data_IF_766379746102
#
_entry.id   IF_766379746102
#
_cell.length_a   1.000
_cell.length_b   1.000
_cell.length_c   1.000
_cell.angle_alpha   90.00
_cell.angle_beta   90.00
_cell.angle_gamma   90.00
#
_symmetry.space_group_name_H-M   'P 1'
#
loop_
_entity.id
_entity.type
_entity.pdbx_description
1 polymer ?
#
# COMPACT_ATOMS: atom_id res chain seq x y z
N UNK A 1 -8.85 8.62 -20.84
CA UNK A 1 -9.37 8.21 -19.29
C UNK A 1 -8.68 9.04 -18.34
N UNK A 2 -8.91 9.39 -17.52
CA UNK A 2 -8.03 10.26 -16.23
C UNK A 2 -6.95 9.07 -15.51
N UNK A 3 -5.94 10.10 -15.09
CA UNK A 3 -5.15 9.10 -14.73
C UNK A 3 -4.27 10.07 -13.38
N UNK A 4 -4.20 8.90 -12.33
CA UNK A 4 -4.76 9.48 -10.63
C UNK A 4 -3.11 8.87 -10.53
N UNK A 5 -2.15 10.27 -10.26
CA UNK A 5 -0.96 9.57 -10.15
C UNK A 5 -0.83 9.19 -8.56
N UNK A 6 0.12 7.94 -8.38
CA UNK A 6 0.64 7.14 -7.16
C UNK A 6 1.66 6.25 -6.81
N UNK A 7 1.81 5.97 -6.10
CA UNK A 7 3.14 5.03 -5.98
C UNK A 7 2.95 3.64 -4.80
N UNK A 8 3.14 2.60 -5.26
CA UNK A 8 3.12 1.38 -4.63
C UNK A 8 4.75 1.75 -3.34
N UNK A 9 4.37 1.46 -2.40
CA UNK A 9 5.99 1.56 -1.25
C UNK A 9 5.50 0.90 -0.77
N UNK A 10 7.74 0.18 -1.20
CA UNK A 10 8.14 -0.83 0.31
C UNK A 10 8.22 -0.84 0.84
N UNK A 11 7.49 -0.67 2.62
CA UNK A 11 8.28 -0.18 3.69
C UNK A 11 9.13 -1.66 4.52
N UNK A 12 10.05 -1.18 5.13
CA UNK A 12 11.12 -1.86 5.83
C UNK A 12 10.62 -2.65 7.00
N UNK A 13 9.29 -2.41 7.27
CA UNK A 13 8.39 -2.81 9.04
C UNK A 13 7.26 -3.40 8.61
N UNK A 14 6.57 -2.85 7.14
CA UNK A 14 5.35 -3.22 7.41
C UNK A 14 4.56 -3.10 6.26
N UNK A 15 5.41 -4.01 4.85
CA UNK A 15 4.83 -4.48 4.10
C UNK A 15 4.87 -3.24 2.51
N UNK A 16 3.43 -3.37 1.67
CA UNK A 16 3.20 -2.02 0.54
C UNK A 16 2.19 -1.06 1.42
N UNK A 17 2.22 -0.27 0.78
CA UNK A 17 1.30 0.89 1.13
C UNK A 17 1.06 1.87 -0.45
N UNK A 18 0.11 1.72 -0.29
CA UNK A 18 -0.07 2.98 -1.65
C UNK A 18 -0.37 4.10 -1.30
N UNK A 19 0.44 5.18 -1.77
CA UNK A 19 0.22 6.45 -1.23
C UNK A 19 0.21 7.30 -2.61
N UNK A 20 -1.15 8.45 -2.14
CA UNK A 20 -1.06 9.89 -3.29
C UNK A 20 -0.83 11.03 -2.91
N UNK A 21 -0.35 11.85 -3.90
CA UNK A 21 0.50 13.32 -3.23
C UNK A 21 -0.62 13.85 -4.10
N UNK A 22 -0.71 15.26 -3.46
CA UNK A 22 -1.30 16.30 -3.75
C UNK A 22 -0.71 17.10 -5.64
N UNK A 23 -1.36 17.65 -6.18
CA UNK A 23 -1.01 17.75 -7.63
C UNK A 23 0.26 18.67 -7.28
N UNK A 24 1.13 18.61 -7.99
CA UNK A 24 2.84 19.53 -8.33
C UNK A 24 3.53 18.72 -7.08
N UNK A 25 3.06 17.69 -5.96
CA UNK A 25 4.32 17.72 -4.86
C UNK A 25 5.14 16.00 -5.37
N UNK A 26 5.93 16.46 -5.21
CA UNK A 26 6.88 15.42 -5.54
C UNK A 26 7.98 15.41 -4.23
N UNK A 27 8.00 14.13 -4.26
CA UNK A 27 8.99 13.69 -3.20
C UNK A 27 9.97 12.74 -3.31
N UNK A 28 11.50 13.00 -3.15
CA UNK A 28 12.27 12.07 -3.86
C UNK A 28 12.81 11.33 -3.12
N UNK A 29 12.05 11.08 -1.81
CA UNK A 29 12.39 10.17 -0.45
C UNK A 29 11.60 9.34 -0.95
N UNK A 30 10.23 9.43 -1.64
CA UNK A 30 9.32 8.16 -2.28
C UNK A 30 10.13 7.50 -3.36
N UNK A 31 11.16 7.72 -3.86
CA UNK A 31 11.70 7.19 -4.73
C UNK A 31 13.14 6.03 -4.37
N UNK A 32 12.75 6.39 -3.07
CA UNK A 32 14.03 5.42 -2.05
C UNK A 32 13.21 4.62 -1.34
N UNK A 33 13.04 3.06 -1.53
CA UNK A 33 12.20 2.11 -0.83
C UNK A 33 12.81 2.02 0.56
N UNK A 34 12.03 1.15 1.45
CA UNK A 34 12.53 0.66 3.14
C UNK A 34 11.80 2.05 3.99
N UNK A 35 11.87 2.60 3.56
CA UNK A 35 11.45 3.92 5.27
C UNK A 35 10.61 3.02 6.11
N UNK A 36 10.77 3.54 7.62
CA UNK A 36 9.71 2.82 8.50
C UNK A 36 8.56 3.47 8.05
N UNK A 37 7.38 2.41 8.33
CA UNK A 37 5.62 3.15 8.56
C UNK A 37 5.34 4.34 8.93
N UNK A 38 5.63 4.75 10.15
CA UNK A 38 5.41 5.50 10.80
C UNK A 38 5.97 7.10 9.89
N UNK A 39 7.42 6.87 9.81
CA UNK A 39 7.64 8.00 8.64
C UNK A 39 7.35 8.15 7.45
N UNK A 40 6.64 7.18 6.98
CA UNK A 40 5.82 7.39 6.20
C UNK A 40 4.94 7.98 5.97
N UNK A 41 4.23 7.54 6.74
CA UNK A 41 2.71 8.08 7.16
C UNK A 41 2.87 9.82 7.30
N UNK A 42 3.80 9.90 8.49
CA UNK A 42 4.33 11.54 8.54
C UNK A 42 4.63 12.43 7.86
N UNK A 43 5.72 11.47 6.60
CA UNK A 43 5.98 12.52 5.56
C UNK A 43 5.15 12.88 4.51
N UNK A 44 3.71 11.58 4.03
CA UNK A 44 3.09 11.85 3.26
C UNK A 44 1.43 12.99 4.01
N UNK A 45 1.44 12.56 5.15
CA UNK A 45 0.43 13.55 5.86
C UNK A 45 0.99 15.22 5.90
N UNK A 46 2.20 15.25 6.03
CA UNK A 46 3.06 16.75 5.81
C UNK A 46 2.77 17.16 5.14
N UNK A 47 2.91 16.78 3.87
CA UNK A 47 2.43 17.48 2.39
C UNK A 47 0.73 17.44 1.82
N UNK A 48 0.22 16.88 2.49
CA UNK A 48 -1.42 17.08 2.38
C UNK A 48 -1.70 15.91 1.81
N UNK A 49 -0.46 14.53 1.72
CA UNK A 49 -1.13 13.17 0.75
C UNK A 49 -2.18 12.47 2.01
N UNK A 50 -2.47 11.55 1.31
CA UNK A 50 -3.02 10.20 1.56
C UNK A 50 -2.39 8.84 1.68
N UNK A 51 -2.44 7.93 2.43
CA UNK A 51 -1.48 6.73 2.28
C UNK A 51 -2.52 5.95 2.99
N UNK A 52 -2.70 4.18 2.39
CA UNK A 52 -3.09 3.24 3.02
C UNK A 52 -2.06 2.00 2.44
N UNK A 53 -2.74 1.04 3.16
CA UNK A 53 -2.15 -0.30 3.48
C UNK A 53 -2.37 -0.51 1.86
N UNK A 54 -1.54 -1.35 1.17
CA UNK A 54 -1.96 -2.47 -0.08
C UNK A 54 -1.81 -3.55 0.27
N UNK A 55 -3.18 -4.37 -0.08
CA UNK A 55 -2.97 -5.90 0.01
C UNK A 55 -2.43 -6.25 1.51
N UNK A 56 -3.21 -5.83 2.51
CA UNK A 56 -2.71 -5.68 3.85
C UNK A 56 -2.29 -7.44 4.71
N UNK A 57 -3.16 -8.58 3.68
CA UNK A 57 -3.29 -9.31 3.74
C UNK A 57 -2.96 -10.49 3.32
N UNK A 58 -2.08 -10.27 1.96
CA UNK A 58 -1.80 -10.91 0.90
C UNK A 58 -0.60 -11.68 1.29
N UNK A 59 0.48 -11.54 -0.10
CA UNK A 59 1.73 -12.33 0.04
C UNK A 59 2.25 -12.52 1.69
N UNK A 60 2.17 -13.75 2.14
CA UNK A 60 2.83 -13.88 3.63
C UNK A 60 3.88 -13.53 3.83
N UNK A 61 5.17 -12.58 3.47
CA UNK A 61 6.18 -11.87 4.16
C UNK A 61 5.47 -10.42 3.90
N UNK A 62 4.98 -9.95 2.92
CA UNK A 62 4.48 -8.68 3.20
C UNK A 62 3.20 -9.06 4.50
N UNK A 63 2.32 -9.30 4.26
CA UNK A 63 1.02 -9.95 5.41
C UNK A 63 1.87 -9.76 7.34
N UNK A 64 2.77 -10.62 6.51
CA UNK A 64 3.52 -10.68 8.19
C UNK A 64 3.99 -9.56 9.00
N UNK A 65 4.52 -9.07 8.05
CA UNK A 65 5.57 -7.55 8.45
C UNK A 65 4.29 -6.63 8.88
N UNK A 66 3.21 -6.48 8.49
CA UNK A 66 2.09 -5.57 8.64
C UNK A 66 1.84 -6.17 10.19
N UNK A 67 0.92 -7.53 9.98
CA UNK A 67 0.57 -8.04 11.17
C UNK A 67 1.69 -7.49 12.58
N UNK A 68 3.05 -8.24 12.34
CA UNK A 68 4.03 -7.95 12.94
C UNK A 68 3.95 -6.54 14.01
N UNK A 69 3.88 -5.24 12.60
CA UNK A 69 3.89 -3.96 13.36
C UNK A 69 2.81 -3.98 13.75
N UNK A 70 1.24 -3.75 13.62
CA UNK A 70 0.20 -3.54 14.01
C UNK A 70 0.02 -4.78 15.35
N UNK A 71 0.74 -5.78 15.82
CA UNK A 71 1.01 -5.88 17.10
C UNK A 71 1.57 -5.12 17.91
N UNK A 72 2.31 -4.62 17.64
CA UNK A 72 3.64 -3.87 18.60
C UNK A 72 2.57 -2.24 18.83
N UNK A 73 2.16 -1.99 17.47
CA UNK A 73 1.27 -0.76 17.49
C UNK A 73 -0.10 -0.56 16.87
N UNK A 74 -1.05 -1.11 17.56
CA UNK A 74 -2.43 -1.14 16.77
C UNK A 74 -3.39 0.10 16.29
N UNK A 75 -2.53 1.49 16.97
CA UNK A 75 -2.98 2.46 17.20
C UNK A 75 -2.68 3.32 15.66
N UNK A 76 -1.89 2.29 14.90
CA UNK A 76 -1.06 2.92 13.17
C UNK A 76 -1.98 2.74 12.28
N UNK A 77 -2.96 2.19 12.65
CA UNK A 77 -4.11 1.28 11.41
C UNK A 77 -5.04 2.71 11.59
N UNK A 78 -5.42 3.92 13.26
CA UNK A 78 -6.23 5.01 12.47
C UNK A 78 -5.64 5.97 11.99
N UNK A 79 -4.22 6.21 11.57
CA UNK A 79 -3.36 6.91 11.12
C UNK A 79 -3.56 6.58 9.57
N UNK A 80 -3.96 5.60 8.88
CA UNK A 80 -3.95 5.28 7.63
C UNK A 80 -5.30 6.12 7.12
N UNK A 81 -5.10 6.51 6.00
CA UNK A 81 -6.49 7.37 5.47
C UNK A 81 -7.55 5.99 5.12
N UNK A 82 -6.97 5.21 3.98
CA UNK A 82 -7.85 3.88 3.72
C UNK A 82 -7.67 2.57 3.79
N UNK A 83 -7.71 1.75 3.33
CA UNK A 83 -7.46 -0.11 3.36
C UNK A 83 -7.52 -0.30 1.87
N UNK A 84 -6.54 -0.99 1.08
CA UNK A 84 -6.79 -1.66 -0.20
C UNK A 84 -7.86 -2.99 0.51
N UNK A 85 -8.97 -2.87 0.01
CA UNK A 85 -10.17 -3.89 0.57
C UNK A 85 -10.08 -4.88 -0.21
N UNK A 86 -9.80 -4.57 -1.58
CA UNK A 86 -9.55 -5.82 -2.46
C UNK A 86 -9.17 -6.05 -3.54
N UNK A 87 -8.57 -6.98 -3.83
CA UNK A 87 -6.99 -6.62 -4.74
C UNK A 87 -7.28 -8.59 -5.55
N UNK A 88 -7.54 -8.38 -6.60
CA UNK A 88 -7.60 -9.16 -7.64
C UNK A 88 -6.80 -10.28 -7.80
N UNK A 89 -5.27 -10.27 -7.03
CA UNK A 89 -3.99 -11.40 -7.66
C UNK A 89 -4.29 -11.69 -6.07
N UNK A 90 -4.99 -11.07 -5.18
CA UNK A 90 -4.78 -11.93 -3.77
C UNK A 90 -6.26 -13.23 -3.33
N UNK A 91 -6.27 -13.44 -2.14
CA UNK A 91 -7.03 -14.93 -2.34
C UNK A 91 -8.84 -14.39 -1.92
N UNK A 92 -9.77 -14.71 -1.93
CA UNK A 92 -10.98 -14.04 -0.86
C UNK A 92 -10.99 -13.92 0.27
N UNK A 93 -9.96 -15.06 0.80
CA UNK A 93 -9.83 -14.94 2.48
C UNK A 93 -9.01 -13.35 2.98
N UNK A 94 -8.23 -13.09 2.09
CA UNK A 94 -6.99 -11.66 2.33
C UNK A 94 -8.12 -11.00 2.09
N UNK A 95 -8.92 -10.69 0.72
CA UNK A 95 -9.91 -9.97 0.66
C UNK A 95 -11.12 -9.41 1.97
N UNK A 96 -11.44 -10.59 2.41
CA UNK A 96 -12.46 -11.08 3.64
C UNK A 96 -11.83 -10.27 4.97
N UNK A 97 -10.59 -10.50 5.23
CA UNK A 97 -9.42 -9.71 6.00
C UNK A 97 -9.11 -7.77 6.37
N UNK A 98 -9.32 -7.80 5.12
CA UNK A 98 -8.92 -6.62 4.35
C UNK A 98 -10.47 -5.89 5.06
N UNK A 99 -11.03 -6.33 4.31
CA UNK A 99 -12.78 -5.76 4.40
C UNK A 99 -12.98 -5.92 5.92
N UNK A 100 -12.80 -6.59 6.91
CA UNK A 100 -12.99 -6.34 8.15
C UNK A 100 -12.47 -5.77 8.94
N UNK A 101 -10.64 -5.72 8.66
CA UNK A 101 -10.35 -4.91 9.12
C UNK A 101 -10.32 -3.37 8.80
N UNK A 102 -11.22 -2.74 7.39
CA UNK A 102 -11.33 -1.66 7.18
C UNK A 102 -12.72 -1.32 8.16
N UNK A 103 -13.64 -2.11 8.28
CA UNK A 103 -14.82 -1.72 8.59
C UNK A 103 -14.40 -1.90 10.04
N UNK A 104 -13.88 -2.40 10.80
CA UNK A 104 -13.56 -2.28 12.14
C UNK A 104 -12.82 -0.94 12.79
N UNK A 105 -12.28 -0.53 11.96
CA UNK A 105 -11.62 1.04 12.06
C UNK A 105 -11.96 2.29 11.61
N UNK A 106 -13.15 1.60 10.80
CA UNK A 106 -14.05 2.86 10.12
C UNK A 106 -13.09 3.30 8.63
N UNK A 107 -12.54 2.73 7.78
CA UNK A 107 -11.75 3.12 6.91
C UNK A 107 -12.67 3.15 5.60
N UNK A 108 -12.30 3.53 4.49
CA UNK A 108 -12.65 3.56 3.34
C UNK A 108 -11.62 2.84 2.80
N UNK A 109 -12.90 1.89 1.84
CA UNK A 109 -12.25 0.93 1.04
C UNK A 109 -11.76 1.02 -0.37
N UNK A 110 -10.58 0.76 -0.48
CA UNK A 110 -9.70 0.83 -1.92
C UNK A 110 -9.84 -0.96 -2.43
N UNK A 111 -10.04 -0.67 -4.31
CA UNK A 111 -9.96 -2.07 -4.64
C UNK A 111 -8.91 -1.55 -6.20
N UNK A 112 -7.77 -2.61 -6.26
CA UNK A 112 -7.17 -2.60 -7.11
C UNK A 112 -6.94 -4.19 -7.84
N UNK A 113 -6.41 -3.76 -9.02
CA UNK A 113 -6.17 -5.09 -9.63
C UNK A 113 -4.70 -5.94 -9.48
N UNK A 114 -4.05 -5.18 -8.92
CA UNK A 114 -2.60 -5.20 -8.96
C UNK A 114 -1.60 -6.30 -10.11
N UNK A 115 -1.68 -5.22 -10.99
CA UNK A 115 -2.00 -5.81 -12.60
C UNK A 115 -0.87 -5.87 -13.15
N UNK A 116 -0.15 -6.99 -13.11
CA UNK A 116 1.34 -6.59 -13.97
C UNK A 116 0.93 -7.01 -15.62
N UNK A 117 -0.09 -7.65 -15.81
CA UNK A 117 -0.59 -8.07 -17.23
C UNK A 117 -1.78 -7.15 -17.74
N UNK A 118 -1.44 -6.58 -19.23
CA UNK A 118 -2.78 -6.19 -19.16
C UNK A 118 -4.40 -7.22 -19.36
N UNK A 119 -4.24 -8.45 -19.51
CA UNK A 119 -5.24 -8.78 -19.38
C UNK A 119 -6.33 -8.83 -17.80
N UNK A 120 -5.38 -8.61 -17.17
CA UNK A 120 -5.95 -8.76 -15.51
C UNK A 120 -6.20 -6.78 -15.32
N UNK A 121 -6.04 -5.83 -16.05
CA UNK A 121 -6.08 -4.15 -15.93
C UNK A 121 -7.71 -4.52 -15.90
N UNK A 122 -8.10 -3.70 -14.43
CA UNK A 122 -9.72 -3.15 -14.06
C UNK A 122 -10.27 -4.90 -13.64
N UNK A 123 -9.74 -5.71 -13.38
CA UNK A 123 -10.51 -6.86 -12.40
C UNK A 123 -10.92 -6.53 -11.28
N UNK A 124 -9.83 -5.55 -10.41
CA UNK A 124 -9.97 -4.62 -9.36
C UNK A 124 -10.44 -3.47 -9.39
N UNK A 125 -11.42 -3.04 -9.12
CA UNK A 125 -11.56 -1.53 -8.59
C UNK A 125 -12.28 -0.93 -7.27
N UNK A 126 -11.87 0.82 -7.61
CA UNK A 126 -12.75 1.77 -6.23
C UNK A 126 -14.15 2.21 -6.91
N UNK A 127 -15.14 2.15 -6.16
CA UNK A 127 -15.97 3.28 -6.87
C UNK A 127 -16.22 4.60 -5.73
N UNK A 128 -16.36 5.27 -6.79
CA UNK A 128 -16.42 7.16 -5.72
C UNK A 128 -17.82 7.43 -5.91
N UNK A 129 -18.31 7.91 -4.92
CA UNK A 129 -19.61 8.98 -5.09
C UNK A 129 -19.72 10.07 -5.61
N UNK A 130 -18.48 10.63 -5.85
CA UNK A 130 -17.48 12.10 -6.58
C UNK A 130 -17.04 11.96 -7.42
N UNK A 131 -17.15 12.55 -8.40
CA UNK A 131 -16.48 12.60 -9.41
C UNK A 131 -15.03 13.05 -9.61
N UNK A 132 -14.24 11.92 -9.93
CA UNK A 132 -12.40 11.99 -9.81
C UNK A 132 -11.63 12.79 -10.98
N UNK A 133 -11.66 13.80 -11.25
CA UNK A 133 -10.67 14.31 -11.90
C UNK A 133 -9.29 14.71 -11.96
N UNK A 134 -8.64 14.68 -10.10
CA UNK A 134 -7.23 14.99 -10.27
C UNK A 134 -6.95 14.17 -8.63
N UNK A 135 -5.48 14.44 -8.55
CA UNK A 135 -5.30 13.55 -7.35
C UNK A 135 -5.68 14.27 -5.83
N UNK A 136 -5.98 15.78 -5.90
CA UNK A 136 -6.73 16.68 -5.35
C UNK A 136 -8.27 16.25 -4.49
N UNK A 137 -8.46 15.79 -6.13
CA UNK A 137 -10.39 15.44 -5.34
C UNK A 137 -9.99 14.21 -4.76
N UNK A 138 -9.46 13.29 -5.40
CA UNK A 138 -9.21 12.00 -4.84
C UNK A 138 -9.11 12.21 -3.64
N UNK A 139 -7.99 12.85 -2.70
CA UNK A 139 -7.77 13.21 -1.36
C UNK A 139 -8.58 13.95 -0.79
N UNK A 140 -9.49 14.61 -1.28
CA UNK A 140 -10.75 15.21 -0.81
C UNK A 140 -11.79 14.58 -0.66
N UNK A 141 -12.02 13.37 -1.47
CA UNK A 141 -13.12 12.51 -1.15
C UNK A 141 -13.09 11.22 -0.20
N UNK A 142 -11.32 11.35 -0.27
CA UNK A 142 -11.31 10.08 1.07
C UNK A 142 -11.42 10.94 2.59
N UNK A 143 -10.75 12.47 2.59
CA UNK A 143 -10.68 12.91 4.38
C UNK A 143 -12.80 13.21 3.83
N UNK A 144 -13.59 13.13 2.98
CA UNK A 144 -15.13 13.60 2.68
C UNK A 144 -15.11 12.27 3.50
N UNK A 145 -15.32 11.01 2.78
CA UNK A 145 -15.60 9.75 3.55
C UNK A 145 -15.38 9.54 4.54
N UNK A 146 -13.95 9.43 5.29
CA UNK A 146 -13.57 9.56 6.60
C UNK A 146 -14.19 10.35 7.74
N UNK A 147 -14.60 11.68 7.67
CA UNK A 147 -15.37 12.29 8.48
C UNK A 147 -16.94 12.25 8.31
N UNK A 148 -17.41 11.73 7.27
CA UNK A 148 -19.41 11.36 7.16
C UNK A 148 -19.54 10.28 7.68
N UNK A 149 -18.01 8.95 7.64
CA UNK A 149 -18.04 7.91 8.12
C UNK A 149 -19.46 6.82 7.22
N UNK A 150 -19.26 7.36 5.82
CA UNK A 150 -20.40 6.46 5.05
C UNK A 150 -19.58 5.74 4.18
N UNK A 151 -20.70 4.69 3.60
CA UNK A 151 -20.02 4.32 2.72
C UNK A 151 -19.72 4.78 0.67
N UNK A 152 -19.33 6.26 0.96
CA UNK A 152 -18.98 7.03 -0.29
C UNK A 152 -18.17 6.61 -1.06
N UNK A 153 -16.95 5.86 -0.23
CA UNK A 153 -16.18 4.90 -1.42
C UNK A 153 -15.59 3.19 -0.78
N UNK A 154 -16.11 2.47 -1.94
CA UNK A 154 -16.25 1.20 -1.77
C UNK A 154 -15.35 0.39 -2.91
N UNK A 155 -15.28 -0.70 -2.56
CA UNK A 155 -14.25 -1.69 -3.62
C UNK A 155 -15.03 -2.72 -4.14
N UNK A 156 -14.82 -3.38 -5.37
CA UNK A 156 -15.01 -4.64 -5.69
C UNK A 156 -14.28 -5.02 -7.01
N UNK A 157 -14.49 -6.01 -7.20
CA UNK A 157 -13.96 -6.76 -8.59
C UNK A 157 -14.28 -8.10 -8.78
N UNK A 158 -13.54 -9.03 -9.25
CA UNK A 158 -13.28 -10.34 -9.36
C UNK A 158 -12.09 -10.82 -9.19
N UNK A 159 -11.62 -11.86 -8.66
CA UNK A 159 -10.76 -12.45 -7.97
C UNK A 159 -9.68 -13.16 -9.27
N UNK A 160 -8.66 -12.95 -9.63
CA UNK A 160 -8.12 -13.45 -10.79
C UNK A 160 -7.60 -15.30 -10.80
N UNK A 161 -7.66 -15.71 -9.85
CA UNK A 161 -7.26 -17.32 -9.16
C UNK A 161 -5.82 -17.59 -9.06
N UNK A 162 -5.50 -18.71 -8.44
CA UNK A 162 -4.37 -19.05 -8.65
C UNK A 162 -3.20 -19.41 -9.73
N UNK A 163 -2.83 -18.71 -9.65
CA UNK A 163 -1.79 -18.96 -11.18
C UNK A 163 -0.42 -19.44 -10.09
N UNK A 164 0.75 -20.13 -11.09
CA UNK A 164 1.88 -20.94 -11.03
C UNK A 164 2.72 -20.39 -10.04
N UNK A 165 3.42 -18.75 -10.60
CA UNK A 165 3.88 -18.04 -10.02
C UNK A 165 3.18 -17.68 -8.76
N UNK A 166 1.77 -17.02 -8.32
CA UNK A 166 1.65 -17.04 -7.12
C UNK A 166 1.82 -18.21 -6.08
N UNK A 167 1.33 -19.48 -6.60
CA UNK A 167 1.77 -20.55 -6.11
C UNK A 167 2.99 -20.72 -5.29
N UNK A 168 4.14 -20.94 -6.00
CA UNK A 168 5.51 -20.57 -5.97
C UNK A 168 5.53 -19.38 -5.00
N UNK A 169 5.43 -18.39 -4.78
CA UNK A 169 5.64 -17.48 -4.57
C UNK A 169 5.20 -17.32 -3.01
N UNK A 170 4.10 -18.08 -2.52
CA UNK A 170 3.54 -18.61 -0.95
C UNK A 170 4.05 -19.33 -0.62
N UNK A 171 4.84 -20.54 -1.12
CA UNK A 171 5.36 -21.27 -0.82
C UNK A 171 6.79 -21.12 0.49
N UNK A 172 6.79 -22.01 1.55
CA UNK A 172 7.68 -22.06 2.06
C UNK A 172 9.02 -21.85 1.84
N UNK A 173 9.56 -22.58 0.86
CA UNK A 173 11.15 -22.10 0.47
C UNK A 173 11.68 -21.02 -0.12
N UNK A 174 10.26 -20.66 -1.21
CA UNK A 174 10.16 -19.00 -1.99
C UNK A 174 10.59 -17.98 -0.94
N UNK A 175 9.99 -18.29 0.39
CA UNK A 175 9.69 -17.11 0.89
C UNK A 175 10.73 -16.88 1.95
N UNK A 176 11.31 -18.13 2.91
CA UNK A 176 12.68 -17.99 3.46
C UNK A 176 13.58 -17.53 2.62
N UNK A 177 13.88 -18.29 1.05
CA UNK A 177 14.78 -17.61 0.09
C UNK A 177 14.42 -16.68 0.07
N UNK A 178 13.71 -16.14 -0.35
CA UNK A 178 13.72 -14.28 -0.66
C UNK A 178 13.95 -13.71 1.10
N UNK A 179 13.52 -13.99 2.16
CA UNK A 179 14.12 -13.57 2.82
C UNK A 179 15.56 -13.65 3.34
N UNK A 180 16.21 -14.39 2.98
CA UNK A 180 17.11 -14.64 3.50
C UNK A 180 18.46 -14.18 2.42
N UNK A 181 17.55 -13.69 0.84
CA UNK A 181 18.37 -12.51 -0.25
C UNK A 181 18.70 -11.80 0.23
N UNK A 182 17.20 -11.19 0.75
CA UNK A 182 17.12 -9.65 1.16
C UNK A 182 18.08 -9.46 2.34
N UNK A 183 17.95 -10.11 3.31
CA UNK A 183 18.78 -9.86 4.31
C UNK A 183 20.19 -9.52 4.08
N UNK A 184 20.63 -11.24 3.26
CA UNK A 184 22.17 -10.96 2.83
C UNK A 184 22.74 -9.43 1.57
N UNK A 185 21.91 -9.27 1.03
CA UNK A 185 21.85 -8.33 0.07
C UNK A 185 21.72 -6.72 1.23
N UNK A 186 20.60 -6.63 2.07
CA UNK A 186 20.89 -5.11 3.17
C UNK A 186 21.54 -5.30 3.40
N UNK A 187 22.59 -6.62 3.97
CA UNK A 187 24.03 -5.77 4.60
C UNK A 187 24.97 -5.58 3.90
N UNK A 188 25.31 -6.12 3.03
CA UNK A 188 26.12 -6.00 1.42
C UNK A 188 25.79 -4.99 1.38
N UNK A 189 24.60 -3.83 0.75
CA UNK A 189 24.14 -2.76 0.43
C UNK A 189 24.18 -1.57 1.48
N UNK A 190 24.05 -1.73 2.75
CA UNK A 190 23.96 -1.04 3.66
C UNK A 190 25.11 0.44 3.59
N UNK A 191 26.32 0.30 3.47
CA UNK A 191 26.94 1.29 3.22
C UNK A 191 26.94 2.33 2.32
N UNK A 192 26.32 1.80 1.02
CA UNK A 192 26.43 2.29 -0.12
C UNK A 192 24.40 3.15 0.34
N UNK A 193 23.58 2.32 0.39
CA UNK A 193 22.56 3.15 0.76
C UNK A 193 22.84 4.23 2.36
N UNK A 194 23.54 4.16 3.15
CA UNK A 194 23.99 5.16 3.59
C UNK A 194 24.69 6.40 3.16
N UNK A 195 25.57 5.99 2.71
CA UNK A 195 25.68 7.03 1.46
C UNK A 195 24.92 8.27 0.45
N UNK A 196 24.18 6.91 -0.30
CA UNK A 196 23.26 7.77 -0.86
C UNK A 196 22.18 8.53 -0.51
N UNK A 197 21.84 8.41 1.15
CA UNK A 197 20.76 8.75 1.72
C UNK A 197 21.87 10.41 2.24
N UNK A 198 22.87 10.29 2.33
CA UNK A 198 23.49 11.39 3.23
C UNK A 198 23.50 12.37 1.90
N UNK A 199 24.12 12.25 0.65
CA UNK A 199 24.01 12.20 -0.37
C UNK A 199 22.73 13.77 -0.91
N UNK A 200 21.91 12.66 -0.52
CA UNK A 200 20.38 13.07 -0.96
C UNK A 200 19.81 14.08 0.23
N UNK A 201 20.51 14.33 1.49
CA UNK A 201 20.36 14.99 2.57
C UNK A 201 20.92 16.35 2.35
N UNK A 202 22.13 16.83 1.56
CA UNK A 202 22.96 17.66 1.27
C UNK A 202 22.84 18.40 -0.06
N UNK A 203 21.62 17.84 -0.60
CA UNK A 203 21.02 18.75 -1.89
C UNK A 203 19.70 19.08 -1.34
N UNK A 204 19.75 19.72 0.05
CA UNK A 204 18.43 20.39 -0.05
C UNK A 204 18.10 21.75 -0.11
#
# INVERSE_FOLDING_TARGET
FIVIRGVEYDTRDAGHFIVILPDGVHLKALTMRGMKVEKLVNLVHQVGGIVGPAHPFGTRSSSAMLFKTLKRNRALVKKFDFIEGFNACETETANDFSQILAKDFHKPTFGGSDSHDYEYVGMGYTLFSDDIYCCDDLISAVHKASESKDNSISCGGIVRGETLKSKHAHAFYSVYAFIAYNVSLGLLYSPLRKHRVKKALEHK
#
